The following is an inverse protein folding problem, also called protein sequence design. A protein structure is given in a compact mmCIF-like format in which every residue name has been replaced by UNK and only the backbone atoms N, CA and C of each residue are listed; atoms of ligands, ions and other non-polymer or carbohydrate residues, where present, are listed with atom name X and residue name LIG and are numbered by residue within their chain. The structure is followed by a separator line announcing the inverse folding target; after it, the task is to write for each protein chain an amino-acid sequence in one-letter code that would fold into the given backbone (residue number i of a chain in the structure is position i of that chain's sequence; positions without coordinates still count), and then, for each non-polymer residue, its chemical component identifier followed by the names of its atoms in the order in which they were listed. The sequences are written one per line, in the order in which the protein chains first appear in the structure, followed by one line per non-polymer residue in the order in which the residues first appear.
data_IF_149209525298
#
_entry.id   IF_149209525298
#
_cell.length_a   1.000
_cell.length_b   1.000
_cell.length_c   1.000
_cell.angle_alpha   90.00
_cell.angle_beta   90.00
_cell.angle_gamma   90.00
#
_symmetry.space_group_name_H-M   'P 1'
#
loop_
_entity.id
_entity.type
_entity.pdbx_description
1 polymer ?
#
# COMPACT_ATOMS: atom_id res chain seq x y z
N UNK A 1 3.07 14.26 0.87
CA UNK A 1 4.32 13.24 0.96
C UNK A 1 3.76 12.24 0.69
N UNK A 2 2.57 11.59 -0.38
CA UNK A 2 2.16 10.37 -0.95
C UNK A 2 2.87 10.28 -2.23
N UNK A 3 3.39 11.66 -2.71
CA UNK A 3 4.12 11.43 -3.81
C UNK A 3 5.38 10.98 -3.55
N UNK A 4 6.55 10.96 -3.16
CA UNK A 4 7.99 10.26 -2.83
C UNK A 4 7.67 9.31 -2.01
N UNK A 5 6.61 8.87 -1.73
CA UNK A 5 5.98 7.27 -0.85
C UNK A 5 5.77 6.63 -2.11
N UNK A 6 4.61 7.02 -3.04
CA UNK A 6 3.95 5.91 -4.24
C UNK A 6 5.11 5.79 -5.46
N UNK A 7 6.41 7.27 -5.32
CA UNK A 7 7.60 6.99 -6.09
C UNK A 7 8.80 6.00 -5.86
N UNK A 8 8.70 6.00 -4.31
CA UNK A 8 9.84 5.14 -3.69
C UNK A 8 9.17 3.11 -3.70
N UNK A 9 7.61 3.42 -3.95
CA UNK A 9 7.21 2.18 -4.31
C UNK A 9 7.48 1.76 -5.09
N UNK A 10 6.83 2.23 -6.08
CA UNK A 10 7.40 1.55 -7.47
C UNK A 10 8.55 1.61 -8.04
N UNK A 11 9.52 2.53 -7.36
CA UNK A 11 11.52 2.16 -8.21
C UNK A 11 11.46 0.69 -7.23
N UNK A 12 11.04 0.75 -5.69
CA UNK A 12 11.44 -0.61 -4.82
C UNK A 12 10.66 -1.86 -5.61
N UNK A 13 9.57 -2.16 -6.87
CA UNK A 13 8.86 -3.18 -7.41
C UNK A 13 9.45 -3.11 -8.29
N UNK A 14 10.21 -1.61 -9.24
CA UNK A 14 10.74 -2.13 -10.21
C UNK A 14 12.54 -2.87 -10.33
N UNK A 15 12.89 -2.67 -9.00
CA UNK A 15 14.41 -3.32 -9.04
C UNK A 15 14.28 -4.37 -8.60
N UNK A 16 12.93 -5.00 -7.83
CA UNK A 16 12.94 -6.30 -7.39
C UNK A 16 12.29 -7.18 -8.48
N UNK A 17 11.72 -6.49 -9.21
CA UNK A 17 11.43 -7.31 -10.57
C UNK A 17 12.51 -7.47 -11.65
N UNK A 18 13.52 -6.88 -11.85
CA UNK A 18 14.71 -6.41 -12.33
C UNK A 18 15.57 -7.52 -11.44
N UNK A 19 15.53 -7.61 -10.51
CA UNK A 19 16.26 -8.69 -9.95
C UNK A 19 16.02 -10.11 -9.54
N UNK A 20 14.57 -10.04 -10.00
CA UNK A 20 13.57 -11.56 -10.19
C UNK A 20 14.20 -12.01 -11.64
N UNK A 21 13.62 -11.04 -12.72
CA UNK A 21 13.72 -11.59 -13.88
C UNK A 21 14.82 -11.80 -14.89
N UNK A 22 15.97 -10.89 -14.49
CA UNK A 22 17.61 -10.59 -15.38
C UNK A 22 18.10 -11.30 -14.88
N UNK A 23 18.11 -12.31 -14.06
CA UNK A 23 18.75 -13.12 -13.38
C UNK A 23 20.63 -12.45 -12.49
N UNK A 24 21.23 -13.39 -12.26
CA UNK A 24 22.44 -13.13 -11.15
C UNK A 24 22.91 -12.14 -11.45
N UNK A 25 23.10 -11.88 -12.73
CA UNK A 25 24.17 -10.47 -13.67
C UNK A 25 23.23 -9.36 -12.84
N UNK A 26 21.80 -9.01 -12.04
CA UNK A 26 21.32 -8.36 -11.86
C UNK A 26 21.36 -8.08 -10.39
N UNK A 27 22.31 -9.02 -9.85
CA UNK A 27 22.01 -8.80 -8.03
C UNK A 27 21.91 -7.72 -7.70
N UNK A 28 22.72 -6.59 -8.33
CA UNK A 28 22.80 -5.20 -7.33
C UNK A 28 21.22 -4.59 -7.77
N UNK A 29 20.51 -5.19 -8.23
CA UNK A 29 18.84 -4.40 -8.69
C UNK A 29 18.21 -4.64 -6.90
N UNK A 30 18.35 -6.13 -6.53
CA UNK A 30 17.79 -6.38 -5.70
C UNK A 30 18.48 -5.33 -4.06
N UNK A 31 19.69 -5.51 -4.10
CA UNK A 31 20.77 -4.20 -3.56
C UNK A 31 19.67 -2.52 -3.48
N UNK A 32 19.25 -2.27 -4.65
CA UNK A 32 18.84 -1.21 -4.98
C UNK A 32 17.34 -1.08 -4.53
N UNK A 33 16.42 -2.48 -4.38
CA UNK A 33 14.82 -2.69 -4.05
C UNK A 33 14.97 -2.77 -2.60
N UNK A 34 15.99 -2.98 -1.82
CA UNK A 34 16.32 -3.31 -0.32
C UNK A 34 16.14 -1.64 -0.10
N UNK A 35 16.92 -0.60 -0.85
CA UNK A 35 17.02 1.03 -0.44
C UNK A 35 15.80 1.90 -0.24
N UNK A 36 15.13 0.97 -1.38
CA UNK A 36 13.92 1.76 -2.16
C UNK A 36 12.49 1.79 -0.76
N UNK A 37 12.94 0.67 -0.38
CA UNK A 37 12.12 -0.56 0.44
C UNK A 37 11.77 0.63 1.19
N UNK A 38 13.26 0.55 2.43
CA UNK A 38 13.70 1.54 3.47
C UNK A 38 13.30 3.25 3.24
N UNK A 39 13.52 3.28 1.89
CA UNK A 39 12.79 4.86 1.74
C UNK A 39 11.21 4.92 1.94
N UNK A 40 10.39 3.80 1.36
CA UNK A 40 9.27 3.65 1.42
C UNK A 40 8.52 3.56 2.62
N UNK A 41 9.37 2.99 3.23
CA UNK A 41 9.09 3.24 4.64
C UNK A 41 9.45 4.54 5.50
N UNK A 42 10.25 5.03 5.20
CA UNK A 42 10.38 6.22 5.83
C UNK A 42 9.64 7.17 5.52
N UNK A 43 9.53 6.89 4.33
CA UNK A 43 8.03 7.65 3.62
C UNK A 43 6.65 7.99 4.10
N UNK A 44 6.27 6.43 3.93
CA UNK A 44 5.06 6.26 4.38
C UNK A 44 4.95 6.81 6.10
N UNK A 45 5.95 6.54 7.23
CA UNK A 45 6.23 6.66 8.37
C UNK A 45 5.61 8.39 8.12
N UNK A 46 6.49 9.00 7.80
CA UNK A 46 6.13 10.53 7.70
C UNK A 46 5.34 11.05 7.37
N UNK A 47 4.75 10.46 5.81
CA UNK A 47 2.86 10.94 5.31
C UNK A 47 1.80 10.01 6.31
N UNK A 48 2.13 9.34 7.53
CA UNK A 48 1.22 8.89 8.08
C UNK A 48 1.25 9.31 9.32
N UNK A 49 2.68 10.27 10.10
CA UNK A 49 2.44 11.13 10.86
C UNK A 49 1.90 12.15 10.54
N UNK A 50 2.01 12.99 9.88
CA UNK A 50 1.80 14.48 9.05
C UNK A 50 0.18 13.85 8.95
N UNK A 51 -0.53 13.12 7.90
CA UNK A 51 -1.85 12.95 8.19
C UNK A 51 -2.43 12.97 9.54
N UNK A 52 -2.08 12.34 10.39
CA UNK A 52 -2.51 12.58 11.36
C UNK A 52 -2.51 13.78 12.55
N UNK A 53 -1.57 14.22 12.26
CA UNK A 53 -1.06 15.68 13.39
C UNK A 53 -1.21 16.76 12.58
N UNK A 54 -1.20 16.79 11.21
CA UNK A 54 -1.28 17.97 10.12
C UNK A 54 -2.84 18.80 10.33
N UNK A 55 -2.55 19.87 9.77
CA UNK A 55 -4.13 20.56 9.44
C UNK A 55 -4.72 20.35 8.50
N UNK A 56 -5.91 20.49 8.76
CA UNK A 56 -7.66 19.44 7.68
C UNK A 56 -7.45 19.94 6.48
N UNK A 57 -6.33 20.22 5.86
CA UNK A 57 -6.97 20.39 4.22
C UNK A 57 -7.58 18.95 3.79
N UNK A 58 -8.36 18.96 3.10
CA UNK A 58 -9.08 18.17 2.26
C UNK A 58 -8.35 17.51 1.43
N UNK A 59 -7.95 16.28 1.79
CA UNK A 59 -7.17 15.61 0.61
C UNK A 59 -7.65 14.34 0.17
N UNK A 60 -9.21 14.08 0.29
CA UNK A 60 -9.73 13.00 -0.28
C UNK A 60 -9.36 12.90 -2.04
N UNK A 61 -9.33 13.61 -2.45
CA UNK A 61 -9.44 13.85 -4.34
C UNK A 61 -7.64 13.38 -4.32
N UNK A 62 -6.76 13.82 -3.88
CA UNK A 62 -5.04 13.42 -3.88
C UNK A 62 -5.15 12.48 -3.39
N UNK A 63 -5.85 11.95 -2.25
CA UNK A 63 -6.10 10.28 -2.13
C UNK A 63 -6.44 9.63 -2.48
N UNK A 64 -7.46 9.56 -3.29
CA UNK A 64 -7.73 9.05 -4.27
C UNK A 64 -6.69 8.24 -5.59
N UNK A 65 -6.18 9.76 -6.22
CA UNK A 65 -5.37 9.32 -7.43
C UNK A 65 -4.46 8.42 -7.03
N UNK A 66 -4.02 8.72 -5.86
CA UNK A 66 -2.98 7.83 -5.24
C UNK A 66 -3.18 6.17 -5.28
N UNK A 67 -4.25 6.17 -4.52
CA UNK A 67 -5.15 5.01 -4.62
C UNK A 67 -4.87 3.96 -5.62
N UNK A 68 -5.72 4.84 -6.85
CA UNK A 68 -5.83 4.55 -8.40
C UNK A 68 -5.13 4.18 -8.65
N UNK A 69 -3.48 4.96 -8.87
CA UNK A 69 -2.22 4.91 -8.94
C UNK A 69 -1.50 3.60 -8.66
N UNK A 70 -1.83 2.69 -7.67
CA UNK A 70 -1.45 2.14 -6.90
C UNK A 70 -1.98 0.60 -7.41
N UNK A 71 -2.98 0.68 -8.02
CA UNK A 71 -3.60 -0.50 -8.42
C UNK A 71 -2.59 -1.64 -9.19
N UNK A 72 -1.84 -1.24 -10.68
CA UNK A 72 -0.95 -1.75 -11.05
C UNK A 72 -0.41 -2.34 -9.76
N UNK A 73 0.53 -1.51 -9.10
CA UNK A 73 1.64 -2.04 -8.07
C UNK A 73 0.81 -3.41 -7.00
N UNK A 74 -0.40 -2.99 -6.69
CA UNK A 74 -0.89 -4.34 -6.05
C UNK A 74 -1.50 -6.02 -7.08
N UNK A 75 -1.60 -5.53 -8.14
CA UNK A 75 -1.21 -6.52 -9.28
C UNK A 75 -0.54 -7.39 -9.19
N UNK A 76 1.35 -6.56 -9.55
CA UNK A 76 1.62 -6.65 -9.56
C UNK A 76 1.95 -8.04 -8.55
N UNK A 77 2.06 -7.08 -7.41
CA UNK A 77 2.74 -8.09 -6.00
C UNK A 77 1.92 -9.61 -5.95
N UNK A 78 0.18 -9.51 -6.29
CA UNK A 78 -0.26 -10.52 -6.66
C UNK A 78 0.23 -11.73 -7.44
N UNK A 79 0.52 -11.28 -8.63
CA UNK A 79 0.69 -12.35 -9.37
C UNK A 79 2.24 -12.91 -9.52
N UNK A 80 2.89 -11.96 -8.63
CA UNK A 80 4.49 -12.82 -8.13
C UNK A 80 4.24 -13.36 -7.10
N UNK A 81 3.22 -12.72 -5.83
CA UNK A 81 3.19 -14.02 -4.98
C UNK A 81 1.99 -15.27 -5.14
N UNK A 82 1.60 -15.27 -5.96
CA UNK A 82 0.83 -16.44 -6.71
C UNK A 82 1.57 -17.35 -7.67
N UNK A 83 2.57 -16.60 -8.30
CA UNK A 83 3.69 -17.17 -8.84
C UNK A 83 4.77 -18.27 -8.05
N UNK A 84 5.33 -17.48 -6.61
CA UNK A 84 5.88 -17.61 -5.72
C UNK A 84 5.16 -19.05 -4.63
N UNK A 85 3.66 -18.86 -4.76
CA UNK A 85 3.35 -20.17 -4.34
C UNK A 85 3.36 -21.43 -5.30
N UNK A 86 3.09 -21.42 -6.01
CA UNK A 86 2.71 -22.54 -7.38
C UNK A 86 4.41 -23.03 -7.14
N UNK A 87 5.45 -22.13 -7.43
CA UNK A 87 6.93 -22.61 -7.23
C UNK A 87 6.89 -23.95 -6.60
N UNK A 88 6.50 -23.07 -5.05
CA UNK A 88 6.90 -23.88 -4.00
C UNK A 88 5.99 -25.14 -3.68
N UNK A 89 5.19 -25.14 -4.54
CA UNK A 89 4.18 -26.49 -4.70
C UNK A 89 4.88 -27.79 -5.65
N UNK A 90 6.48 -27.02 -6.42
CA UNK A 90 6.86 -28.31 -7.24
C UNK A 90 8.10 -28.50 -6.21
N UNK A 91 8.84 -27.89 -5.01
CA UNK A 91 9.55 -28.20 -4.10
C UNK A 91 8.96 -27.88 -2.71
N UNK A 92 8.74 -28.72 -2.16
CA UNK A 92 7.98 -28.46 -0.78
C UNK A 92 9.34 -28.29 0.59
N UNK A 93 10.52 -28.76 0.07
CA UNK A 93 11.47 -28.05 1.07
C UNK A 93 12.02 -26.27 0.80
N UNK A 94 11.24 -25.76 -0.12
CA UNK A 94 11.45 -24.09 -0.48
C UNK A 94 9.94 -23.48 0.36
N UNK A 95 9.14 -24.03 0.70
CA UNK A 95 7.63 -24.10 1.44
C UNK A 95 7.79 -22.74 2.56
N UNK A 96 8.68 -23.73 3.91
CA UNK A 96 8.43 -22.10 4.48
C UNK A 96 9.24 -20.49 4.34
N UNK A 97 10.76 -20.65 3.12
CA UNK A 97 11.26 -19.79 2.59
C UNK A 97 9.71 -18.42 1.89
N UNK A 98 9.01 -19.38 1.16
CA UNK A 98 7.98 -18.48 0.23
C UNK A 98 7.06 -18.42 1.30
N UNK A 99 6.49 -18.94 2.40
CA UNK A 99 5.72 -18.56 3.08
C UNK A 99 6.03 -17.31 3.87
N UNK A 100 7.30 -17.20 4.53
CA UNK A 100 7.71 -16.51 5.08
C UNK A 100 7.74 -14.99 3.79
N UNK A 101 8.05 -14.86 2.68
CA UNK A 101 8.26 -13.99 1.67
C UNK A 101 6.69 -13.85 1.53
N UNK A 102 5.79 -14.21 1.47
CA UNK A 102 4.46 -14.20 0.56
C UNK A 102 3.73 -13.45 2.26
N UNK A 103 4.16 -13.49 3.70
CA UNK A 103 3.80 -13.06 4.72
C UNK A 103 4.39 -11.65 4.32
N UNK A 104 5.38 -11.58 4.30
CA UNK A 104 6.46 -10.15 4.15
C UNK A 104 6.02 -9.31 3.53
N UNK A 105 4.87 -10.00 1.94
CA UNK A 105 4.62 -9.23 0.95
C UNK A 105 3.31 -8.54 0.97
N UNK A 106 2.54 -9.39 1.53
CA UNK A 106 0.98 -9.45 2.55
C UNK A 106 1.26 -7.51 3.97
N UNK A 107 1.93 -8.18 4.81
CA UNK A 107 2.54 -7.06 5.25
C UNK A 107 2.70 -5.49 5.00
N UNK A 108 3.43 -5.44 3.99
CA UNK A 108 4.28 -4.29 2.99
C UNK A 108 2.88 -3.80 2.48
N UNK A 109 2.45 -4.83 1.80
CA UNK A 109 0.58 -4.43 0.95
C UNK A 109 0.32 -3.98 2.00
N UNK A 110 -0.07 -4.16 3.22
CA UNK A 110 -1.20 -3.90 3.89
C UNK A 110 -0.68 -2.54 4.82
N UNK A 111 0.66 -2.17 4.74
CA UNK A 111 1.43 -1.06 5.19
C UNK A 111 1.09 -0.27 3.96
N UNK A 112 1.26 0.02 2.76
CA UNK A 112 0.84 0.67 1.58
C UNK A 112 -0.94 1.55 1.78
N UNK A 113 -1.62 0.29 1.88
CA UNK A 113 -3.35 0.73 2.51
C UNK A 113 -3.40 1.79 3.27
N UNK A 114 -2.17 1.38 4.68
CA UNK A 114 -2.60 2.27 5.86
C UNK A 114 -2.12 3.39 5.33
N UNK A 115 -0.87 3.77 5.09
CA UNK A 115 -0.18 5.51 4.43
C UNK A 115 -1.13 6.01 4.09
N UNK A 116 -1.39 5.32 2.68
CA UNK A 116 -2.44 6.42 1.62
C UNK A 116 -4.08 6.51 2.09
N UNK A 117 -4.83 5.61 3.64
CA UNK A 117 -5.68 6.07 4.57
C UNK A 117 -5.69 6.85 4.98
N UNK A 118 -4.34 6.59 5.73
CA UNK A 118 -4.68 7.55 7.00
C UNK A 118 -5.00 9.25 6.56
N UNK A 119 -5.13 9.77 5.95
CA UNK A 119 -5.81 11.44 5.72
C UNK A 119 -7.74 10.94 5.54
N UNK A 120 -7.85 10.01 4.95
CA UNK A 120 -9.24 9.50 4.87
C UNK A 120 -9.66 9.10 6.43
N UNK A 121 -9.27 7.93 7.05
CA UNK A 121 -9.35 7.47 8.29
C UNK A 121 -9.80 8.50 9.32
N UNK A 122 -8.96 9.39 9.19
CA UNK A 122 -8.32 10.91 10.14
C UNK A 122 -10.14 11.93 10.08
N UNK A 123 -9.97 12.23 8.86
CA UNK A 123 -11.62 12.80 8.23
C UNK A 123 -12.68 12.17 8.78
N UNK A 124 -12.89 10.60 8.47
CA UNK A 124 -13.93 9.96 8.94
C UNK A 124 -14.20 10.00 10.15
N UNK A 125 -12.65 10.00 10.92
CA UNK A 125 -13.14 9.58 12.64
C UNK A 125 -13.90 11.68 13.16
N UNK A 126 -13.19 12.13 12.38
CA UNK A 126 -13.75 13.47 12.81
C UNK A 126 -15.18 13.71 12.36
N UNK A 127 -15.63 13.39 11.42
CA UNK A 127 -16.73 13.92 11.12
C UNK A 127 -17.82 12.47 11.89
N UNK A 128 -17.26 11.44 12.68
CA UNK A 128 -17.86 10.67 13.48
C UNK A 128 -18.11 11.01 14.82
N UNK A 129 -16.92 11.81 15.37
CA UNK A 129 -16.82 12.28 16.69
C UNK A 129 -18.22 13.74 16.39
N UNK A 130 -17.69 14.54 15.22
CA UNK A 130 -18.70 15.53 15.27
C UNK A 130 -20.39 15.49 14.70
N UNK A 131 -20.27 14.57 13.89
CA UNK A 131 -22.03 14.09 13.31
C UNK A 131 -22.71 13.15 13.60
N UNK A 132 -21.59 11.94 14.63
CA UNK A 132 -22.15 10.66 15.22
C UNK A 132 -22.81 9.70 14.06
N UNK A 133 -22.49 10.01 13.12
CA UNK A 133 -23.12 9.38 11.39
C UNK A 133 -22.34 7.57 11.54
N UNK A 134 -23.19 6.80 12.00
CA UNK A 134 -22.82 5.65 12.02
C UNK A 134 -22.03 4.39 10.67
N UNK A 135 -22.41 5.45 9.45
CA UNK A 135 -21.93 4.90 8.34
C UNK A 135 -20.11 5.04 8.30
N UNK A 136 -20.15 6.34 8.63
CA UNK A 136 -18.87 6.29 8.96
C UNK A 136 -17.93 5.21 9.85
N UNK A 137 -18.19 4.42 10.59
CA UNK A 137 -17.29 3.28 11.24
C UNK A 137 -17.47 2.21 10.20
N UNK A 138 -18.48 1.78 9.11
CA UNK A 138 -18.61 1.16 7.92
C UNK A 138 -17.19 1.45 7.12
N UNK A 139 -16.95 2.58 6.61
CA UNK A 139 -15.63 3.46 5.72
C UNK A 139 -14.78 3.19 6.51
N UNK A 140 -14.30 3.34 7.76
CA UNK A 140 -13.30 3.13 8.46
C UNK A 140 -12.98 1.77 8.09
N UNK A 141 -13.92 0.93 7.86
CA UNK A 141 -14.14 -0.80 7.98
C UNK A 141 -13.02 -1.07 6.80
N UNK A 142 -14.14 -0.48 5.83
CA UNK A 142 -13.62 -0.67 4.42
C UNK A 142 -12.17 -0.34 4.32
N UNK A 143 -11.49 1.19 4.66
CA UNK A 143 -10.18 1.48 4.50
C UNK A 143 -9.22 0.19 5.14
N UNK A 144 -9.65 -0.96 5.25
CA UNK A 144 -8.73 -1.75 5.85
C UNK A 144 -8.81 -2.86 4.45
N UNK A 145 -9.38 -3.17 3.98
CA UNK A 145 -9.65 -4.38 2.50
C UNK A 145 -9.21 -3.41 1.56
N UNK A 146 -8.03 -3.85 0.85
CA UNK A 146 -7.86 -2.85 -0.59
C UNK A 146 -9.13 -2.42 -1.58
N UNK A 147 -9.60 -3.55 -1.61
CA UNK A 147 -10.81 -3.18 -2.67
C UNK A 147 -11.75 -2.23 -1.83
N UNK A 148 -12.05 -2.66 -0.88
CA UNK A 148 -13.50 -1.50 -0.26
C UNK A 148 -12.57 -0.15 0.07
N UNK A 149 -11.58 -0.17 0.25
CA UNK A 149 -10.52 1.29 0.60
C UNK A 149 -10.37 1.70 -0.60
N UNK A 150 -9.79 1.30 -1.88
CA UNK A 150 -10.58 1.90 -3.30
C UNK A 150 -12.04 2.33 -3.61
N UNK A 151 -12.61 1.32 -3.13
CA UNK A 151 -14.36 2.06 -3.45
C UNK A 151 -14.42 3.17 -2.43
N UNK A 152 -14.55 2.62 -1.16
CA UNK A 152 -14.85 3.88 -0.38
C UNK A 152 -14.00 5.10 -0.31
N UNK A 153 -12.60 5.13 -0.82
CA UNK A 153 -12.08 6.45 -1.28
C UNK A 153 -12.77 7.19 -2.60
N UNK A 154 -13.52 6.49 -3.49
CA UNK A 154 -14.14 7.06 -4.15
C UNK A 154 -15.36 7.44 -4.40
N UNK A 155 -16.54 7.34 -3.35
CA UNK A 155 -17.71 7.59 -2.65
C UNK A 155 -16.88 8.61 -2.02
N UNK A 156 -15.92 8.55 -1.36
CA UNK A 156 -15.82 9.46 -0.69
C UNK A 156 -15.66 11.26 -1.04
N UNK A 157 -14.42 11.10 -2.26
CA UNK A 157 -14.36 12.52 -3.35
C UNK A 157 -15.26 12.58 -4.05
N UNK A 158 -16.30 11.66 -4.19
CA UNK A 158 -17.43 12.38 -4.67
C UNK A 158 -18.78 12.49 -4.64
N UNK A 159 -19.12 12.70 -2.75
CA UNK A 159 -19.29 13.22 -1.70
C UNK A 159 -19.42 14.27 -1.81
N UNK A 160 -20.69 15.24 -2.46
CA UNK A 160 -20.53 16.26 -2.21
C UNK A 160 -21.32 17.09 -0.65
N UNK A 161 -20.36 17.40 0.14
CA UNK A 161 -20.23 18.38 1.55
C UNK A 161 -22.07 18.64 1.82
#
# INVERSE_FOLDING_TARGET
MLIPFVVSAYLMQVFFLIGLFAGESFAWANYAGLVFTLLTLVFGVIATVKSVTGDTRDTRKETMTFKLLLIPYFVINFIIGFMALLGALVNFMVLPIIVAGVILMLVFNYFMVVVTSASNIRYLIKNLVVKKDPLTLLHIAFHFIFVTDVISSVILALKKD
#
